data_IF_446838827244
#
_entry.id   IF_446838827244
#
_cell.length_a   1.000
_cell.length_b   1.000
_cell.length_c   1.000
_cell.angle_alpha   90.00
_cell.angle_beta   90.00
_cell.angle_gamma   90.00
#
_symmetry.space_group_name_H-M   'P 1'
#
loop_
_entity.id
_entity.type
_entity.pdbx_description
1 polymer ?
#
# COMPACT_ATOMS: atom_id res chain seq x y z
N UNK A 1 51.73 26.00 -47.34
CA UNK A 1 50.86 25.49 -47.20
C UNK A 1 50.62 24.59 -46.18
N UNK A 2 49.40 25.02 -45.19
CA UNK A 2 48.82 24.26 -43.96
C UNK A 2 49.57 23.02 -43.44
N UNK A 3 50.08 23.02 -41.73
CA UNK A 3 50.06 22.20 -41.08
C UNK A 3 49.22 23.04 -39.76
N UNK A 4 48.11 21.54 -39.90
CA UNK A 4 47.29 22.00 -38.86
C UNK A 4 47.44 21.51 -37.72
N UNK A 5 48.18 21.41 -36.85
CA UNK A 5 48.44 20.47 -35.15
C UNK A 5 47.11 21.08 -34.26
N UNK A 6 46.32 19.95 -34.16
CA UNK A 6 44.99 19.81 -33.11
C UNK A 6 45.45 20.10 -31.73
N UNK A 7 45.32 21.50 -31.31
CA UNK A 7 45.72 21.71 -29.89
C UNK A 7 44.75 20.94 -28.94
N UNK A 8 45.01 19.93 -28.44
CA UNK A 8 44.00 19.38 -27.02
C UNK A 8 43.79 20.14 -26.19
N UNK A 9 42.65 21.14 -25.55
CA UNK A 9 42.93 21.47 -24.83
C UNK A 9 42.02 20.25 -23.10
N UNK A 10 42.34 20.25 -22.76
CA UNK A 10 42.09 19.09 -21.88
C UNK A 10 41.70 20.62 -20.58
N UNK A 11 40.22 20.35 -20.45
CA UNK A 11 39.34 20.80 -19.27
C UNK A 11 39.30 20.05 -17.99
N UNK A 12 40.68 19.80 -17.33
CA UNK A 12 40.63 18.98 -15.65
C UNK A 12 39.31 20.17 -15.11
N UNK A 13 38.27 19.08 -14.46
CA UNK A 13 36.97 19.70 -13.87
C UNK A 13 37.71 19.50 -12.62
N UNK A 14 38.58 20.06 -11.69
CA UNK A 14 37.93 20.33 -10.23
C UNK A 14 37.06 19.43 -10.07
N UNK A 15 37.05 18.72 -9.33
CA UNK A 15 35.79 17.79 -7.87
C UNK A 15 36.27 19.06 -6.91
N UNK A 16 36.00 19.96 -6.76
CA UNK A 16 36.19 20.09 -5.24
C UNK A 16 34.51 19.65 -4.26
N UNK A 17 35.08 18.25 -3.81
CA UNK A 17 34.63 17.61 -2.77
C UNK A 17 34.33 18.50 -1.64
N UNK A 18 32.69 18.84 -1.57
CA UNK A 18 32.26 19.95 -0.39
C UNK A 18 31.61 18.88 0.54
N UNK A 19 32.48 17.87 1.38
CA UNK A 19 32.00 17.22 2.24
C UNK A 19 32.64 18.12 3.50
N UNK A 20 31.71 18.70 3.73
CA UNK A 20 31.38 19.70 5.54
C UNK A 20 30.24 20.08 5.18
N UNK A 21 29.17 19.69 5.94
CA UNK A 21 28.02 19.73 6.63
C UNK A 21 26.89 18.68 6.29
N UNK A 22 27.12 17.51 7.31
CA UNK A 22 25.76 16.64 7.35
C UNK A 22 26.32 15.94 8.41
N UNK A 23 27.29 15.39 8.76
CA UNK A 23 26.97 14.18 9.71
C UNK A 23 26.37 14.04 10.91
N UNK A 24 26.44 15.27 11.47
CA UNK A 24 25.76 15.27 13.03
C UNK A 24 24.25 14.68 12.99
N UNK A 25 23.41 15.32 11.91
CA UNK A 25 22.04 14.98 11.90
C UNK A 25 21.55 13.69 11.55
N UNK A 26 22.54 12.57 10.99
CA UNK A 26 22.73 11.59 10.75
C UNK A 26 22.85 10.54 11.72
N UNK A 27 24.15 10.65 12.70
CA UNK A 27 24.21 10.05 13.92
C UNK A 27 22.86 9.68 15.03
N UNK A 28 22.40 10.98 14.97
CA UNK A 28 21.07 11.24 16.08
C UNK A 28 20.48 9.85 15.58
N UNK A 29 19.72 10.11 14.25
CA UNK A 29 18.40 8.59 13.83
C UNK A 29 18.91 7.65 14.30
N UNK A 30 20.49 7.21 14.16
CA UNK A 30 21.09 5.41 14.60
C UNK A 30 21.17 5.25 15.23
N UNK A 31 20.79 6.04 16.37
CA UNK A 31 20.72 5.40 17.54
C UNK A 31 19.83 4.89 18.44
N UNK A 32 18.34 5.35 17.75
CA UNK A 32 17.24 4.75 18.10
C UNK A 32 16.32 4.93 16.86
N UNK A 33 16.26 3.58 16.11
CA UNK A 33 15.31 4.27 14.81
C UNK A 33 13.69 4.00 15.21
N UNK A 34 12.92 4.96 14.93
CA UNK A 34 11.76 4.90 14.66
C UNK A 34 10.90 4.23 14.18
N UNK A 35 9.37 3.97 15.05
CA UNK A 35 8.75 2.78 14.16
C UNK A 35 8.67 2.43 12.77
N UNK A 36 8.74 4.09 12.10
CA UNK A 36 8.85 3.86 10.94
C UNK A 36 10.18 3.49 10.04
N UNK A 37 10.77 4.20 10.21
CA UNK A 37 12.22 3.10 10.16
C UNK A 37 12.27 1.80 10.17
N UNK A 38 11.78 1.56 11.19
CA UNK A 38 11.77 -0.07 11.05
C UNK A 38 11.27 -0.92 9.93
N UNK A 39 9.50 -0.20 9.82
CA UNK A 39 8.49 -0.86 9.23
C UNK A 39 9.70 -0.74 7.85
N UNK A 40 10.48 0.38 6.95
CA UNK A 40 10.64 0.95 6.33
C UNK A 40 11.86 -0.50 5.44
N UNK A 41 12.97 -1.00 6.95
CA UNK A 41 13.55 -1.74 6.44
C UNK A 41 13.24 -3.05 6.59
N UNK A 42 11.94 -3.05 7.03
CA UNK A 42 11.57 -4.52 6.26
C UNK A 42 10.17 -4.33 5.12
N UNK A 43 10.73 -3.66 4.39
CA UNK A 43 9.92 -3.20 3.05
C UNK A 43 8.49 -2.69 3.02
N UNK A 44 8.14 -2.43 4.36
CA UNK A 44 6.50 -1.86 4.14
C UNK A 44 6.35 -0.54 4.08
N UNK A 45 6.19 0.16 3.17
CA UNK A 45 5.67 1.56 2.63
C UNK A 45 4.24 1.83 3.93
N UNK A 46 4.42 2.91 4.13
CA UNK A 46 3.10 3.95 4.68
C UNK A 46 2.20 4.30 3.85
N UNK A 47 0.69 3.99 4.48
CA UNK A 47 -0.29 4.54 4.10
C UNK A 47 0.07 6.18 3.78
N UNK A 48 0.85 7.05 4.47
CA UNK A 48 1.15 8.27 4.10
C UNK A 48 1.63 8.56 2.52
N UNK A 49 2.53 7.08 2.34
CA UNK A 49 2.69 7.32 0.91
C UNK A 49 2.12 6.78 -0.45
N UNK A 50 0.63 6.71 -0.39
CA UNK A 50 -0.60 6.88 -1.11
C UNK A 50 -0.40 8.14 -1.95
N UNK A 51 -0.35 8.08 -3.12
CA UNK A 51 -0.66 9.36 -4.35
C UNK A 51 -1.91 9.67 -4.63
N UNK A 52 -2.52 8.50 -4.42
CA UNK A 52 -4.52 8.81 -5.01
C UNK A 52 -5.09 8.83 -4.23
N UNK A 53 -5.91 9.35 -3.96
CA UNK A 53 -7.15 9.76 -2.80
C UNK A 53 -6.69 8.95 -1.68
N UNK A 54 -5.76 9.61 -0.84
CA UNK A 54 -5.15 9.07 0.25
C UNK A 54 -6.27 9.18 1.35
N UNK A 55 -6.84 10.25 1.50
CA UNK A 55 -8.03 9.95 2.83
C UNK A 55 -9.20 8.94 2.35
N UNK A 56 -9.60 8.29 1.15
CA UNK A 56 -10.12 7.42 0.87
C UNK A 56 -9.81 5.79 1.51
N UNK A 57 -7.87 5.78 1.41
CA UNK A 57 -7.32 4.62 2.11
C UNK A 57 -7.68 4.82 3.52
N UNK A 58 -7.31 5.96 4.04
CA UNK A 58 -7.45 5.81 5.34
C UNK A 58 -8.88 5.60 5.89
N UNK A 59 -9.75 5.46 4.94
CA UNK A 59 -11.29 5.47 5.70
C UNK A 59 -11.35 3.89 5.20
N UNK A 60 -11.19 3.11 4.41
CA UNK A 60 -11.19 1.66 4.26
C UNK A 60 -10.38 1.31 5.07
N UNK A 61 -9.72 1.69 5.23
CA UNK A 61 -8.65 0.37 6.29
C UNK A 61 -9.22 0.98 7.76
N UNK A 62 -10.07 2.06 8.21
CA UNK A 62 -10.70 2.24 9.55
C UNK A 62 -12.31 1.34 9.53
N UNK A 63 -12.88 0.91 8.12
CA UNK A 63 -14.29 0.16 8.35
C UNK A 63 -13.76 -1.34 8.06
N UNK A 64 -12.46 -1.36 7.33
CA UNK A 64 -12.26 -2.78 7.27
C UNK A 64 -12.07 -3.55 8.73
N UNK A 65 -11.41 -2.45 9.71
CA UNK A 65 -11.05 -2.43 11.28
C UNK A 65 -11.65 -2.01 12.27
N UNK A 66 -12.55 -1.45 11.87
CA UNK A 66 -14.03 -0.92 12.99
C UNK A 66 -13.66 -1.23 14.17
N UNK A 67 -13.73 -2.47 14.55
CA UNK A 67 -14.46 -3.30 15.56
C UNK A 67 -12.41 -3.24 16.79
N UNK A 68 -11.46 -3.35 15.98
CA UNK A 68 -10.45 -3.41 16.45
C UNK A 68 -10.00 -1.75 16.65
N UNK A 69 -10.02 -0.91 15.87
CA UNK A 69 -9.41 0.11 16.24
C UNK A 69 -10.23 1.36 16.84
N UNK A 70 -11.71 1.06 17.37
CA UNK A 70 -12.26 1.41 18.52
C UNK A 70 -11.71 1.05 19.82
N UNK A 71 -11.25 -0.06 20.08
CA UNK A 71 -10.25 -0.26 21.46
C UNK A 71 -8.56 0.26 21.13
N UNK A 72 -8.26 0.06 19.95
CA UNK A 72 -6.76 0.49 20.16
C UNK A 72 -6.88 1.69 20.47
N UNK A 73 -7.60 2.78 20.17
CA UNK A 73 -7.94 4.47 19.72
C UNK A 73 -8.74 5.03 20.47
N UNK A 74 -8.38 5.45 21.82
CA UNK A 74 -9.13 5.78 22.88
C UNK A 74 -10.08 6.74 22.43
N UNK A 75 -9.61 7.77 21.14
CA UNK A 75 -10.64 8.87 20.73
C UNK A 75 -11.78 8.43 19.67
N UNK A 76 -11.33 7.47 19.60
CA UNK A 76 -12.99 6.58 18.68
C UNK A 76 -14.16 6.20 19.10
N UNK A 77 -15.14 6.92 19.06
CA UNK A 77 -16.29 5.90 20.03
C UNK A 77 -16.94 5.22 19.11
N UNK A 78 -17.90 4.38 19.66
CA UNK A 78 -18.33 3.22 18.73
C UNK A 78 -19.32 4.06 17.42
N UNK A 79 -19.84 5.40 18.63
CA UNK A 79 -20.54 5.89 17.40
C UNK A 79 -20.08 7.16 16.60
N UNK A 80 -18.47 7.17 16.57
CA UNK A 80 -17.59 7.78 15.57
C UNK A 80 -18.35 6.92 13.63
N UNK A 81 -18.35 8.34 13.75
CA UNK A 81 -18.55 8.32 11.54
C UNK A 81 -17.60 7.39 11.13
N UNK A 82 -17.49 7.02 9.91
CA UNK A 82 -15.93 6.56 9.42
C UNK A 82 -15.16 7.34 9.18
N UNK A 83 -15.68 8.75 8.52
CA UNK A 83 -14.53 10.04 8.86
C UNK A 83 -13.78 10.42 9.52
N UNK A 84 -14.34 10.38 11.07
CA UNK A 84 -14.00 10.81 12.08
C UNK A 84 -13.24 9.43 12.67
N UNK A 85 -13.18 8.73 12.08
CA UNK A 85 -12.68 7.28 12.25
C UNK A 85 -11.72 6.89 11.69
N UNK A 86 -11.33 7.09 10.45
CA UNK A 86 -10.19 7.62 9.40
C UNK A 86 -9.22 8.42 10.07
N UNK A 87 -9.50 9.75 10.13
CA UNK A 87 -8.70 11.25 10.69
C UNK A 87 -8.65 10.56 12.22
N UNK A 88 -8.98 10.22 12.91
CA UNK A 88 -7.94 9.99 14.00
C UNK A 88 -7.31 9.00 13.91
N UNK A 89 -7.43 7.83 12.86
CA UNK A 89 -6.60 6.71 12.69
C UNK A 89 -5.43 7.25 11.93
N UNK A 90 -5.67 7.92 11.52
CA UNK A 90 -4.20 8.96 10.27
C UNK A 90 -3.39 9.65 11.40
N UNK A 91 -4.48 10.44 12.43
CA UNK A 91 -3.58 10.89 13.60
C UNK A 91 -2.64 9.91 14.27
N UNK A 92 -2.67 8.92 15.01
CA UNK A 92 -2.76 8.01 15.55
C UNK A 92 -1.75 7.21 15.24
N UNK A 93 -1.41 6.89 13.44
CA UNK A 93 -0.42 6.50 12.92
C UNK A 93 0.46 7.52 12.74
N UNK A 94 0.32 9.14 12.52
CA UNK A 94 0.97 9.86 12.40
C UNK A 94 2.47 9.90 13.46
N UNK A 95 1.64 9.84 14.57
CA UNK A 95 2.44 10.12 15.99
C UNK A 95 3.14 8.69 16.28
N UNK A 96 2.45 7.63 16.36
CA UNK A 96 3.14 6.60 16.49
C UNK A 96 4.17 5.80 15.70
N UNK A 97 4.47 6.22 14.32
CA UNK A 97 5.40 6.08 13.40
C UNK A 97 6.85 6.92 13.73
N UNK A 98 6.19 8.02 13.92
CA UNK A 98 7.70 9.29 14.33
C UNK A 98 8.29 9.03 15.90
N UNK A 99 7.51 7.83 16.47
CA UNK A 99 7.68 7.38 17.92
C UNK A 99 9.53 6.48 17.69
N UNK A 100 10.09 6.68 19.12
CA UNK A 100 11.12 5.19 18.99
C UNK A 100 10.32 4.31 18.62
N UNK A 101 11.32 2.94 17.94
CA UNK A 101 11.02 1.60 17.56
C UNK A 101 10.20 1.18 19.03
N UNK A 102 9.09 0.51 18.93
CA UNK A 102 8.46 -0.36 20.00
C UNK A 102 8.09 -1.56 19.41
N UNK A 103 8.47 -2.66 19.97
CA UNK A 103 8.43 -3.74 19.21
C UNK A 103 6.56 -4.56 19.29
N UNK A 104 6.19 -3.88 20.24
CA UNK A 104 4.94 -4.10 21.14
C UNK A 104 3.98 -3.33 19.97
N UNK A 105 4.07 -2.11 19.67
CA UNK A 105 3.39 -1.51 18.34
C UNK A 105 3.69 -2.16 17.00
N UNK A 106 4.54 -3.02 16.61
CA UNK A 106 4.78 -3.00 15.30
C UNK A 106 3.80 -3.71 14.89
N UNK A 107 2.88 -5.05 15.44
CA UNK A 107 2.15 -5.66 14.68
C UNK A 107 0.75 -4.44 14.31
N UNK A 108 0.57 -3.78 15.02
CA UNK A 108 -0.32 -2.42 14.82
C UNK A 108 -0.04 -1.66 14.01
N UNK A 109 0.94 -1.54 13.67
CA UNK A 109 1.88 -0.53 12.85
C UNK A 109 1.60 -1.04 11.45
N UNK A 110 2.00 -2.17 11.16
CA UNK A 110 2.00 -2.99 9.70
C UNK A 110 0.71 -2.88 9.58
N UNK A 111 -0.45 -3.44 10.26
CA UNK A 111 -1.96 -4.16 10.49
C UNK A 111 -2.57 -2.74 9.70
N UNK A 112 -2.48 -1.43 10.18
CA UNK A 112 -2.78 -0.12 9.94
C UNK A 112 -2.05 1.56 9.95
N UNK A 113 -1.06 1.04 9.60
CA UNK A 113 -0.40 2.20 8.95
C UNK A 113 0.45 2.23 7.55
N UNK A 114 0.17 0.99 6.93
CA UNK A 114 1.22 0.75 6.09
C UNK A 114 0.06 0.17 4.71
N UNK A 115 0.43 0.15 3.38
CA UNK A 115 -0.42 -0.16 2.36
C UNK A 115 -0.44 -1.49 2.41
N UNK A 116 -1.84 -1.22 2.33
CA UNK A 116 -2.20 -2.75 1.95
C UNK A 116 -2.61 -3.04 0.30
N UNK A 117 -2.77 -4.52 -0.04
CA UNK A 117 -2.82 -5.15 -1.53
C UNK A 117 -3.92 -3.95 -1.97
N UNK A 118 -5.07 -3.58 -1.55
CA UNK A 118 -5.91 -2.87 -2.34
C UNK A 118 -5.98 -1.70 -2.26
N UNK A 119 -4.81 -0.79 -1.15
CA UNK A 119 -4.51 0.54 -1.34
C UNK A 119 -3.06 0.20 -2.57
N UNK A 120 -2.62 -0.64 -2.87
CA UNK A 120 -1.60 -0.29 -3.98
C UNK A 120 -2.15 -0.50 -4.97
N UNK A 121 -3.26 -1.18 -5.60
CA UNK A 121 -3.90 -1.73 -6.71
C UNK A 121 -4.41 -0.66 -7.23
N UNK A 122 -4.86 0.62 -6.52
CA UNK A 122 -5.81 1.55 -6.69
C UNK A 122 -4.96 3.14 -6.97
N UNK A 123 -4.07 2.93 -6.53
CA UNK A 123 -3.16 3.67 -7.27
C UNK A 123 -2.53 4.10 -9.23
N UNK A 124 -3.07 2.74 -9.52
CA UNK A 124 -3.23 2.47 -11.13
C UNK A 124 -4.73 3.60 -11.50
N UNK A 125 -4.55 4.36 -12.07
CA UNK A 125 -5.47 4.81 -12.83
C UNK A 125 -6.49 3.73 -13.67
N UNK A 126 -8.24 3.72 -13.31
CA UNK A 126 -9.18 3.08 -14.35
C UNK A 126 -9.29 1.80 -13.95
N UNK A 127 -9.01 1.83 -12.42
CA UNK A 127 -9.51 0.36 -11.89
C UNK A 127 -10.09 0.33 -10.66
N UNK A 128 -10.94 -0.01 -10.67
CA UNK A 128 -12.19 -0.65 -9.37
C UNK A 128 -11.88 -1.89 -9.29
N UNK A 129 -12.45 -2.16 -8.01
CA UNK A 129 -12.34 -3.74 -7.23
C UNK A 129 -13.91 -4.32 -7.32
N UNK A 130 -13.87 -5.88 -6.93
CA UNK A 130 -14.65 -6.60 -7.51
C UNK A 130 -15.69 -6.13 -6.25
N UNK A 131 -15.31 -5.76 -4.91
CA UNK A 131 -16.12 -5.64 -3.80
C UNK A 131 -16.81 -4.12 -3.99
N UNK A 132 -16.24 -3.47 -4.76
CA UNK A 132 -16.69 -1.56 -4.72
C UNK A 132 -18.14 -1.63 -5.66
N UNK A 133 -18.46 -2.34 -6.83
CA UNK A 133 -19.42 -2.01 -7.53
C UNK A 133 -20.99 -2.75 -7.33
N UNK A 134 -22.07 -2.00 -7.16
CA UNK A 134 -23.13 -2.71 -7.47
C UNK A 134 -23.78 -3.20 -8.45
N UNK A 135 -23.35 -4.60 -8.61
CA UNK A 135 -23.43 -5.65 -10.29
C UNK A 135 -24.53 -6.48 -10.24
N UNK A 136 -25.34 -6.36 -10.94
CA UNK A 136 -26.14 -7.22 -11.01
C UNK A 136 -26.28 -8.54 -11.30
N UNK A 137 -26.87 -9.61 -11.38
CA UNK A 137 -26.32 -11.17 -11.54
C UNK A 137 -25.92 -11.38 -13.05
N UNK A 138 -26.52 -11.21 -14.09
CA UNK A 138 -25.84 -10.71 -15.09
C UNK A 138 -24.26 -10.54 -14.91
N UNK A 139 -24.42 -9.39 -14.94
CA UNK A 139 -22.95 -8.73 -14.66
C UNK A 139 -21.90 -9.81 -13.76
N UNK A 140 -22.37 -10.17 -12.86
CA UNK A 140 -21.52 -11.11 -11.82
C UNK A 140 -21.33 -12.03 -12.38
N UNK A 141 -21.96 -12.89 -13.51
CA UNK A 141 -22.09 -14.44 -13.83
C UNK A 141 -20.60 -13.86 -15.01
N UNK A 142 -21.19 -12.69 -15.63
CA UNK A 142 -19.73 -12.61 -17.06
C UNK A 142 -18.45 -12.29 -16.68
N UNK A 143 -18.49 -11.63 -15.53
CA UNK A 143 -17.47 -11.50 -14.62
C UNK A 143 -16.16 -12.66 -14.07
N UNK A 144 -17.53 -13.76 -13.88
CA UNK A 144 -17.21 -14.76 -12.96
C UNK A 144 -16.21 -15.73 -14.18
N UNK A 145 -17.40 -16.02 -14.96
CA UNK A 145 -17.24 -16.84 -16.58
C UNK A 145 -15.64 -16.59 -17.02
N UNK A 146 -15.88 -15.14 -17.23
CA UNK A 146 -13.92 -14.81 -17.35
C UNK A 146 -12.97 -15.22 -16.93
N UNK A 147 -13.29 -15.23 -15.42
CA UNK A 147 -11.86 -15.90 -14.69
C UNK A 147 -11.97 -17.16 -14.16
N UNK A 148 -13.07 -17.51 -14.05
CA UNK A 148 -13.11 -19.34 -12.95
C UNK A 148 -12.43 -19.97 -13.16
N UNK A 149 -11.94 -20.48 -14.87
CA UNK A 149 -11.29 -21.50 -15.20
C UNK A 149 -9.61 -21.04 -14.77
N UNK A 150 -9.83 -19.70 -14.66
CA UNK A 150 -8.18 -18.92 -14.74
C UNK A 150 -7.68 -19.45 -13.14
N UNK A 151 -8.87 -18.65 -12.13
CA UNK A 151 -8.95 -19.10 -10.61
C UNK A 151 -8.55 -20.42 -10.04
N UNK A 152 -9.45 -21.61 -10.91
CA UNK A 152 -9.81 -22.78 -10.36
C UNK A 152 -8.15 -23.15 -10.64
N UNK A 153 -7.39 -23.22 -11.88
CA UNK A 153 -6.01 -23.56 -12.29
C UNK A 153 -5.16 -23.65 -11.21
N UNK A 154 -5.01 -21.75 -10.86
CA UNK A 154 -4.21 -21.41 -9.86
C UNK A 154 -4.84 -21.72 -8.39
N UNK A 155 -5.97 -22.89 -8.36
CA UNK A 155 -5.92 -23.66 -6.63
C UNK A 155 -6.75 -22.07 -6.15
N UNK A 156 -7.30 -20.61 -6.70
CA UNK A 156 -8.15 -19.74 -5.93
C UNK A 156 -9.56 -20.13 -5.63
N UNK A 157 -9.74 -20.97 -6.66
CA UNK A 157 -11.69 -21.31 -6.39
C UNK A 157 -11.77 -22.81 -6.75
N UNK A 158 -12.59 -23.77 -6.53
CA UNK A 158 -12.88 -25.07 -6.50
C UNK A 158 -14.09 -25.16 -7.67
N UNK A 159 -14.33 -26.00 -8.29
CA UNK A 159 -15.54 -26.33 -9.28
C UNK A 159 -16.96 -25.98 -9.27
N UNK A 160 -16.82 -25.79 -7.65
CA UNK A 160 -18.44 -25.77 -6.97
C UNK A 160 -18.38 -23.86 -6.52
N UNK A 161 -17.77 -23.02 -6.83
CA UNK A 161 -17.50 -21.83 -6.07
C UNK A 161 -18.33 -21.26 -7.05
N UNK A 162 -18.65 -19.79 -6.50
CA UNK A 162 -19.63 -18.81 -7.10
C UNK A 162 -18.56 -17.36 -7.36
N UNK A 163 -19.53 -16.50 -7.41
CA UNK A 163 -18.50 -15.38 -7.77
C UNK A 163 -18.36 -14.56 -6.53
N UNK A 164 -19.41 -15.04 -5.41
CA UNK A 164 -19.19 -14.45 -4.13
C UNK A 164 -17.97 -15.04 -3.03
N UNK A 165 -17.90 -16.26 -3.71
CA UNK A 165 -16.65 -17.34 -3.12
C UNK A 165 -15.24 -16.35 -3.41
N UNK A 166 -15.26 -15.75 -4.88
CA UNK A 166 -14.41 -15.02 -5.76
C UNK A 166 -14.18 -13.31 -4.44
N UNK A 167 -15.35 -12.85 -4.22
CA UNK A 167 -14.83 -11.55 -3.53
C UNK A 167 -14.59 -11.96 -2.47
N UNK A 168 -15.01 -13.49 -1.49
CA UNK A 168 -14.55 -13.40 -0.54
C UNK A 168 -12.85 -13.43 -0.36
N UNK A 169 -12.83 -14.16 -1.28
CA UNK A 169 -11.10 -14.41 -1.22
C UNK A 169 -10.57 -13.16 -1.48
N UNK A 170 -11.27 -12.49 -2.50
CA UNK A 170 -10.48 -11.25 -2.96
C UNK A 170 -10.18 -10.33 -1.55
N UNK A 171 -11.25 -10.26 -0.97
CA UNK A 171 -11.45 -9.16 0.40
C UNK A 171 -10.64 -9.52 1.09
N UNK A 172 -10.07 -10.85 1.63
CA UNK A 172 -9.45 -11.81 2.62
C UNK A 172 -7.41 -11.30 2.58
N UNK A 173 -7.67 -11.40 0.91
CA UNK A 173 -6.05 -10.46 0.32
C UNK A 173 -6.35 -9.68 -0.03
N UNK A 174 -7.14 -8.54 -0.10
CA UNK A 174 -6.68 -7.03 -0.11
C UNK A 174 -6.55 -6.46 1.11
N UNK A 175 -6.80 -7.13 2.44
CA UNK A 175 -6.55 -6.22 3.99
C UNK A 175 -4.73 -6.38 4.19
N UNK A 176 -4.07 -7.84 3.29
CA UNK A 176 -2.71 -8.53 3.64
C UNK A 176 -1.46 -7.09 3.08
N UNK A 177 -0.42 -7.05 3.79
CA UNK A 177 0.42 -6.03 3.69
C UNK A 177 1.16 -5.80 2.17
N UNK A 178 1.54 -4.99 1.68
CA UNK A 178 1.35 -4.45 0.42
C UNK A 178 3.45 -4.61 0.37
N UNK A 179 3.73 -5.57 0.14
CA UNK A 179 5.62 -6.13 0.46
C UNK A 179 5.80 -7.13 -0.31
N UNK A 180 7.46 -7.36 -0.40
CA UNK A 180 8.05 -8.31 -1.35
C UNK A 180 7.45 -9.69 -1.08
N UNK A 181 7.25 -10.39 -0.25
CA UNK A 181 6.72 -11.86 0.62
C UNK A 181 5.35 -11.92 -0.29
N UNK A 182 4.59 -11.10 -0.60
CA UNK A 182 3.28 -11.12 -0.91
C UNK A 182 3.02 -10.59 -2.66
N UNK A 183 4.24 -10.11 -3.31
CA UNK A 183 4.38 -9.75 -4.48
C UNK A 183 3.34 -10.63 -5.66
N UNK A 184 3.69 -12.10 -5.26
CA UNK A 184 3.43 -13.07 -6.06
C UNK A 184 1.46 -13.19 -6.12
N UNK A 185 1.14 -13.22 -4.67
CA UNK A 185 -0.23 -13.03 -4.41
C UNK A 185 -0.91 -11.37 -4.78
N UNK A 186 -0.11 -10.27 -4.97
CA UNK A 186 -0.73 -8.78 -5.71
C UNK A 186 -0.93 -9.06 -6.84
N UNK A 187 -0.19 -9.71 -7.67
CA UNK A 187 -0.29 -9.99 -8.80
C UNK A 187 -1.78 -10.79 -9.17
N UNK A 188 -1.79 -11.97 -8.52
CA UNK A 188 -2.98 -12.71 -8.73
C UNK A 188 -4.27 -11.93 -8.37
N UNK A 189 -4.49 -11.36 -7.03
CA UNK A 189 -5.40 -10.04 -6.72
C UNK A 189 -5.58 -8.60 -8.21
N UNK A 190 -4.35 -8.56 -8.36
CA UNK A 190 -4.52 -7.78 -9.52
C UNK A 190 -5.58 -7.89 -10.52
N UNK A 191 -5.12 -9.16 -11.09
CA UNK A 191 -5.50 -10.13 -12.20
C UNK A 191 -7.66 -10.21 -11.79
N UNK A 192 -7.41 -10.73 -10.94
CA UNK A 192 -8.77 -11.39 -10.42
C UNK A 192 -10.37 -11.00 -9.88
N UNK A 193 -9.48 -9.50 -8.97
CA UNK A 193 -10.07 -8.62 -7.94
C UNK A 193 -10.51 -7.45 -8.72
N UNK A 194 -9.86 -6.99 -9.67
CA UNK A 194 -10.00 -5.93 -10.65
C UNK A 194 -10.64 -5.71 -11.50
N UNK A 195 -11.73 -4.71 -11.70
CA UNK A 195 -12.56 -4.72 -13.02
C UNK A 195 -11.57 -3.02 -13.96
N UNK A 196 -11.55 -3.06 -15.19
CA UNK A 196 -11.57 -1.68 -16.09
C UNK A 196 -13.06 -0.92 -15.75
N UNK A 197 -12.65 0.35 -14.85
CA UNK A 197 -13.95 1.52 -14.50
C UNK A 197 -14.78 1.72 -15.99
N UNK A 198 -14.06 1.62 -16.97
CA UNK A 198 -15.35 2.34 -18.09
C UNK A 198 -15.69 0.98 -19.08
N UNK A 199 -16.05 0.09 -17.92
CA UNK A 199 -16.98 -1.25 -18.72
C UNK A 199 -18.38 -1.43 -18.23
N UNK A 200 -19.20 -0.67 -17.26
CA UNK A 200 -20.50 -0.61 -16.51
C UNK A 200 -20.93 1.03 -16.02
#
# INVERSE_FOLDING_TARGET
>A
MSFNIVKSISASALFTVVSGITVKAIKSILTHPTNQAKLESLNYKTLFSAKRDQFIRWREVFIDNKGELIKLITNIKESSTDNEGAYSLKHWCNIHLKKKYDPDMCDSLKKYCTLNIKAALLESPNTQNIDGIPLDEEQKERIFNKYESGAIKRGILSKKQRFDDLVDWCKDNFILPYIPSNYKLFYQVKEFCLTPESKF
#
